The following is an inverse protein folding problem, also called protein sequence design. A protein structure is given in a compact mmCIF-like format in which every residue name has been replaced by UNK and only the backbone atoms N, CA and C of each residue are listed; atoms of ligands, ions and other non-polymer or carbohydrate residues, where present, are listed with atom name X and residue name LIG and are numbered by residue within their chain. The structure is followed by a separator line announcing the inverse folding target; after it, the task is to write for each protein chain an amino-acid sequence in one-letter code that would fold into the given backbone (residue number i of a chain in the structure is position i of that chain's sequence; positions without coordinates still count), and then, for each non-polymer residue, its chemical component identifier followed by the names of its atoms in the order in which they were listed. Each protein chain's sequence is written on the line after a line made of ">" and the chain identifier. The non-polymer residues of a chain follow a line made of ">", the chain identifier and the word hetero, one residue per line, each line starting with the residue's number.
data_IF_862020348509
#
_entry.id   IF_862020348509
#
_cell.length_a   1.000
_cell.length_b   1.000
_cell.length_c   1.000
_cell.angle_alpha   90.00
_cell.angle_beta   90.00
_cell.angle_gamma   90.00
#
_symmetry.space_group_name_H-M   'P 1'
#
loop_
_entity.id
_entity.type
_entity.pdbx_description
1 polymer ?
#
# COMPACT_ATOMS: atom_id res chain seq x y z
N UNK A 1 -3.00 0.82 22.52
CA UNK A 1 -3.09 0.07 21.41
C UNK A 1 -5.12 0.48 21.59
N UNK A 2 -5.65 -0.16 20.19
CA UNK A 2 -6.84 0.18 20.23
C UNK A 2 -7.92 -0.92 20.71
N UNK A 3 -7.14 -2.53 20.84
CA UNK A 3 -7.73 -3.62 21.85
C UNK A 3 -7.68 -2.65 23.46
N UNK A 4 -6.99 -1.57 24.03
CA UNK A 4 -7.13 -1.39 24.80
C UNK A 4 -8.74 -0.44 25.37
N UNK A 5 -8.20 0.54 24.10
CA UNK A 5 -9.55 1.42 24.33
C UNK A 5 -10.97 0.91 23.96
N UNK A 6 -10.97 0.36 23.27
CA UNK A 6 -11.67 -0.84 22.90
C UNK A 6 -12.42 -1.29 23.85
N UNK A 7 -11.83 -2.35 25.09
CA UNK A 7 -11.80 -2.77 26.14
C UNK A 7 -12.48 -2.11 27.15
N UNK A 8 -12.58 -1.08 27.25
CA UNK A 8 -13.12 0.03 28.29
C UNK A 8 -14.75 0.68 28.00
N UNK A 9 -15.27 0.32 26.79
CA UNK A 9 -16.19 0.29 26.37
C UNK A 9 -16.82 -0.95 26.67
N UNK A 10 -18.50 -0.15 27.47
CA UNK A 10 -19.25 -1.31 27.82
C UNK A 10 -20.17 -1.65 27.19
N UNK A 11 -20.38 -2.87 26.90
CA UNK A 11 -20.69 -3.93 25.96
C UNK A 11 -20.94 -3.82 24.81
N UNK A 12 -19.31 -3.86 24.47
CA UNK A 12 -18.79 -4.06 23.14
C UNK A 12 -18.90 -5.20 21.91
N UNK A 13 -19.68 -5.89 21.25
CA UNK A 13 -19.53 -6.92 20.73
C UNK A 13 -18.17 -7.43 19.52
N UNK A 14 -17.89 -8.64 20.42
CA UNK A 14 -16.38 -8.83 19.96
C UNK A 14 -16.58 -9.74 18.85
N UNK A 15 -17.63 -10.12 19.04
CA UNK A 15 -17.89 -10.06 17.65
C UNK A 15 -17.74 -9.85 16.15
N UNK A 16 -18.28 -8.25 16.59
CA UNK A 16 -18.24 -7.03 15.36
C UNK A 16 -16.78 -6.15 15.42
N UNK A 17 -16.26 -6.43 16.66
CA UNK A 17 -14.56 -6.54 16.66
C UNK A 17 -14.05 -7.27 15.93
N UNK A 18 -14.26 -8.41 16.33
CA UNK A 18 -13.21 -9.44 15.08
C UNK A 18 -13.70 -9.54 14.14
N UNK A 19 -14.57 -9.50 13.82
CA UNK A 19 -14.72 -10.07 12.41
C UNK A 19 -15.32 -8.94 11.17
N UNK A 20 -15.41 -7.81 11.59
CA UNK A 20 -15.28 -5.96 11.18
C UNK A 20 -14.08 -5.31 11.21
N UNK A 21 -13.95 -5.06 12.38
CA UNK A 21 -12.75 -3.99 12.82
C UNK A 21 -11.61 -4.31 12.64
N UNK A 22 -11.55 -5.60 12.71
CA UNK A 22 -9.87 -6.01 12.83
C UNK A 22 -9.64 -6.41 11.72
N UNK A 23 -10.42 -6.76 10.54
CA UNK A 23 -10.35 -7.29 9.37
C UNK A 23 -9.99 -5.89 8.58
N UNK A 24 -10.76 -4.60 8.50
CA UNK A 24 -10.84 -4.07 8.28
C UNK A 24 -9.40 -2.81 8.53
N UNK A 25 -9.17 -2.92 9.90
CA UNK A 25 -7.31 -2.42 10.26
C UNK A 25 -6.21 -3.27 9.25
N UNK A 26 -6.48 -4.14 9.65
CA UNK A 26 -5.57 -5.12 8.90
C UNK A 26 -5.07 -5.00 7.41
N UNK A 27 -6.75 -5.35 6.54
CA UNK A 27 -6.54 -4.61 5.11
C UNK A 27 -6.02 -3.17 5.03
N UNK A 28 -6.28 -2.32 6.28
CA UNK A 28 -6.07 -1.12 5.24
C UNK A 28 -4.99 -0.57 5.76
N UNK A 29 -4.38 -0.79 7.73
CA UNK A 29 -2.97 -0.68 7.66
C UNK A 29 -1.61 -1.97 8.35
N UNK A 30 -2.58 -2.57 7.74
CA UNK A 30 -1.63 -3.96 8.00
C UNK A 30 -1.36 -4.29 9.61
N UNK A 31 -1.76 -3.29 10.51
CA UNK A 31 -1.76 -3.87 12.19
C UNK A 31 -3.19 -4.40 12.25
N UNK A 32 -3.24 -5.15 13.38
CA UNK A 32 -3.85 -5.73 14.19
C UNK A 32 -4.80 -4.62 15.32
N UNK A 33 -5.43 -4.92 16.01
CA UNK A 33 -6.19 -4.14 16.87
C UNK A 33 -5.18 -3.86 18.48
N UNK A 34 -4.34 -4.95 18.51
CA UNK A 34 -3.57 -5.32 19.41
C UNK A 34 -2.42 -4.37 19.09
N UNK A 35 -2.41 -3.80 18.03
CA UNK A 35 -0.98 -3.32 17.29
C UNK A 35 -1.08 -1.75 16.93
N UNK A 36 -1.98 -1.22 16.58
CA UNK A 36 -2.35 0.00 15.81
C UNK A 36 -2.96 0.79 17.28
N UNK A 37 -2.51 2.25 17.39
CA UNK A 37 -3.67 3.00 18.04
C UNK A 37 -5.08 3.11 17.86
N UNK A 38 -5.90 3.91 18.57
CA UNK A 38 -7.41 3.91 18.49
C UNK A 38 -7.61 4.93 17.18
N UNK A 39 -7.08 6.12 17.10
CA UNK A 39 -7.24 6.85 15.65
C UNK A 39 -7.11 6.28 14.37
N UNK A 40 -5.77 5.48 14.22
CA UNK A 40 -5.66 4.92 13.43
C UNK A 40 -6.78 3.72 12.90
N UNK A 41 -6.80 2.89 13.92
CA UNK A 41 -8.32 2.24 13.51
C UNK A 41 -9.42 2.58 13.59
N UNK A 42 -10.13 3.92 13.89
CA UNK A 42 -11.03 4.99 13.10
C UNK A 42 -10.99 5.05 12.09
N UNK A 43 -9.68 5.32 11.44
CA UNK A 43 -9.69 6.02 10.10
C UNK A 43 -9.53 4.49 9.13
N UNK A 44 -9.50 3.21 9.33
CA UNK A 44 -9.54 2.14 8.77
C UNK A 44 -10.89 1.76 8.89
N UNK A 45 -11.96 2.30 9.30
CA UNK A 45 -13.39 2.07 9.14
C UNK A 45 -13.85 2.80 8.32
N UNK A 46 -13.04 3.85 7.68
CA UNK A 46 -13.83 4.96 7.05
C UNK A 46 -13.96 4.18 5.78
N UNK A 47 -14.08 3.40 5.12
CA UNK A 47 -13.87 2.69 4.04
C UNK A 47 -15.55 2.65 4.18
N UNK A 48 -16.10 1.87 5.53
CA UNK A 48 -17.19 1.61 5.33
C UNK A 48 -18.81 2.31 5.38
N UNK A 49 -18.16 3.58 5.71
CA UNK A 49 -19.17 4.98 5.74
C UNK A 49 -18.61 6.09 4.67
N UNK A 50 -17.90 5.83 3.84
CA UNK A 50 -18.18 7.40 3.19
C UNK A 50 -17.85 6.14 1.59
N UNK A 51 -18.38 7.25 0.53
CA UNK A 51 -18.52 6.46 -0.81
C UNK A 51 -16.46 6.46 -1.11
N UNK A 52 -16.51 5.54 -1.48
CA UNK A 52 -15.26 5.22 -2.09
C UNK A 52 -14.93 5.55 -3.51
N UNK A 53 -13.95 6.54 -4.26
CA UNK A 53 -14.10 6.54 -5.72
C UNK A 53 -12.72 6.25 -5.75
N UNK A 54 -12.58 6.09 -7.44
CA UNK A 54 -11.07 5.65 -8.07
C UNK A 54 -11.38 6.83 -8.76
N UNK A 55 -9.89 6.96 -9.61
CA UNK A 55 -9.86 7.58 -11.20
C UNK A 55 -10.16 6.10 -11.86
N UNK A 56 -11.01 6.39 -13.08
CA UNK A 56 -11.60 5.19 -13.61
C UNK A 56 -9.92 4.45 -14.91
N UNK A 57 -8.84 5.00 -14.67
CA UNK A 57 -8.02 4.37 -15.31
C UNK A 57 -6.43 3.94 -14.33
N UNK A 58 -7.06 4.58 -12.89
CA UNK A 58 -6.07 4.69 -11.89
C UNK A 58 -5.56 5.29 -11.19
N UNK A 59 -5.90 5.73 -10.28
CA UNK A 59 -5.05 6.94 -9.04
C UNK A 59 -3.84 7.52 -9.33
N UNK A 60 -2.93 6.40 -9.94
CA UNK A 60 -2.12 7.77 -10.54
C UNK A 60 -2.12 8.83 -11.61
N UNK A 61 -3.42 8.81 -12.03
CA UNK A 61 -3.38 9.88 -12.82
C UNK A 61 -3.69 11.25 -11.99
N UNK A 62 -4.29 11.49 -11.11
CA UNK A 62 -4.36 12.18 -9.89
C UNK A 62 -2.65 12.65 -9.78
N UNK A 63 -1.88 11.53 -8.96
CA UNK A 63 -0.42 12.26 -9.02
C UNK A 63 0.56 13.01 -10.19
N UNK A 64 -0.16 12.16 -11.08
CA UNK A 64 0.40 12.58 -12.74
C UNK A 64 0.34 13.62 -12.96
N UNK A 65 -1.20 14.09 -12.96
CA UNK A 65 -2.41 15.15 -13.09
C UNK A 65 -1.15 16.30 -12.03
N UNK A 66 -1.39 16.41 -10.90
CA UNK A 66 -0.53 17.38 -10.10
C UNK A 66 0.55 17.66 -10.14
N UNK A 67 1.15 16.67 -11.18
CA UNK A 67 2.87 17.00 -11.54
C UNK A 67 2.95 17.61 -12.57
N UNK A 68 1.73 16.89 -14.04
CA UNK A 68 2.06 18.12 -14.73
C UNK A 68 1.40 19.80 -14.23
N UNK A 69 0.39 19.67 -13.81
CA UNK A 69 -0.06 21.01 -13.44
C UNK A 69 0.72 22.13 -12.38
N UNK A 70 1.80 21.38 -12.19
CA UNK A 70 2.37 22.30 -11.23
C UNK A 70 3.62 23.46 -11.58
N UNK A 71 3.83 22.90 -13.06
CA UNK A 71 4.55 24.14 -13.82
C UNK A 71 6.37 23.72 -12.83
N UNK A 72 6.43 22.36 -11.93
CA UNK A 72 7.79 21.93 -11.54
C UNK A 72 9.10 21.81 -12.75
N UNK A 73 10.29 21.69 -12.25
CA UNK A 73 11.11 21.23 -13.08
C UNK A 73 11.27 19.75 -12.44
N UNK A 74 10.89 18.45 -13.10
CA UNK A 74 10.21 17.45 -12.47
C UNK A 74 12.02 16.73 -12.72
N UNK A 75 12.65 16.10 -12.38
CA UNK A 75 14.14 15.50 -11.95
C UNK A 75 13.76 13.74 -11.96
N UNK A 76 13.75 13.23 -12.39
CA UNK A 76 13.23 11.25 -12.59
C UNK A 76 14.54 11.10 -11.97
N UNK A 77 14.66 9.75 -11.61
CA UNK A 77 16.38 9.03 -11.61
C UNK A 77 17.22 9.77 -11.01
N UNK A 78 16.91 11.05 -9.99
CA UNK A 78 18.06 11.87 -9.44
C UNK A 78 17.60 12.02 -7.91
N UNK A 79 18.23 10.86 -7.72
CA UNK A 79 18.45 10.59 -6.08
C UNK A 79 19.10 11.66 -5.26
N UNK A 80 18.28 12.26 -4.56
CA UNK A 80 19.47 13.28 -3.26
C UNK A 80 20.13 12.54 -2.47
N UNK A 81 21.49 12.72 -2.06
CA UNK A 81 22.63 11.77 -1.87
C UNK A 81 23.30 12.61 -0.54
N UNK A 82 22.96 14.40 -0.60
CA UNK A 82 23.56 14.87 0.41
C UNK A 82 22.69 16.59 0.36
N UNK A 83 22.62 16.77 1.18
CA UNK A 83 22.07 18.51 1.67
C UNK A 83 22.74 19.54 2.78
N UNK A 84 23.49 20.38 2.27
CA UNK A 84 24.19 20.87 3.42
C UNK A 84 23.60 22.69 3.81
N UNK A 85 23.22 22.95 4.54
CA UNK A 85 22.76 24.25 4.87
C UNK A 85 24.16 25.09 4.57
N UNK A 86 23.64 26.32 3.75
CA UNK A 86 24.56 27.04 3.41
C UNK A 86 24.53 28.42 3.78
N UNK A 87 25.05 29.86 3.79
CA UNK A 87 24.93 31.11 4.11
C UNK A 87 25.25 31.72 2.19
N UNK A 88 24.30 32.26 2.01
CA UNK A 88 24.71 33.03 0.32
C UNK A 88 25.72 34.11 1.27
N UNK A 89 26.19 34.64 -0.17
CA UNK A 89 26.89 35.45 -0.54
C UNK A 89 26.45 37.33 0.68
N UNK A 90 24.67 37.34 0.65
CA UNK A 90 24.25 37.90 0.98
C UNK A 90 23.91 37.66 2.42
N UNK A 91 24.53 36.25 3.22
CA UNK A 91 24.30 35.85 4.82
C UNK A 91 22.97 35.53 4.86
N UNK A 92 21.76 35.05 3.72
CA UNK A 92 20.96 34.36 3.34
C UNK A 92 21.13 33.14 3.80
N UNK A 93 20.03 32.23 4.52
CA UNK A 93 20.18 30.87 4.47
C UNK A 93 20.04 30.34 2.88
N UNK A 94 20.52 29.38 2.51
CA UNK A 94 20.17 28.21 1.30
C UNK A 94 20.82 26.87 1.44
N UNK A 95 20.58 25.97 0.89
CA UNK A 95 20.61 24.05 0.53
C UNK A 95 21.34 23.93 -0.54
N UNK A 96 22.51 23.35 -0.72
CA UNK A 96 23.52 22.66 -1.80
C UNK A 96 22.67 21.20 -1.50
N UNK A 97 22.38 20.93 -2.58
CA UNK A 97 21.70 19.75 -2.44
C UNK A 97 23.15 18.67 -3.76
N UNK A 98 22.91 17.72 -3.54
CA UNK A 98 23.95 17.00 -4.34
C UNK A 98 23.23 15.53 -4.67
N UNK A 99 23.36 15.32 -5.46
CA UNK A 99 22.40 14.12 -6.42
C UNK A 99 23.31 12.56 -6.07
N UNK A 100 22.88 11.59 -6.69
CA UNK A 100 23.57 10.61 -6.60
C UNK A 100 24.66 10.43 -7.32
N UNK A 101 24.39 11.11 -8.11
CA UNK A 101 25.40 11.25 -10.23
C UNK A 101 26.23 12.51 -9.34
N UNK A 102 26.25 13.17 -8.44
CA UNK A 102 27.27 13.93 -8.31
C UNK A 102 26.72 15.72 -8.86
N UNK A 103 25.66 15.38 -9.64
CA UNK A 103 25.46 16.99 -9.52
C UNK A 103 25.23 18.02 -8.39
N UNK A 104 25.16 18.74 -8.67
CA UNK A 104 24.96 19.94 -7.36
C UNK A 104 24.36 20.88 -7.82
N UNK A 105 23.10 21.40 -7.01
CA UNK A 105 22.57 22.61 -7.35
C UNK A 105 22.17 23.31 -5.73
N UNK A 106 21.78 24.55 -5.93
CA UNK A 106 21.42 25.38 -4.51
C UNK A 106 20.09 25.98 -4.80
N UNK A 107 19.57 25.62 -3.32
CA UNK A 107 17.74 26.46 -3.00
C UNK A 107 17.79 27.58 -1.74
N UNK A 108 16.93 28.27 -2.25
CA UNK A 108 17.13 29.02 -0.68
C UNK A 108 15.53 28.75 0.27
N UNK A 109 15.34 27.19 -0.10
CA UNK A 109 14.14 26.38 0.65
C UNK A 109 14.37 24.78 0.49
N UNK A 110 14.24 24.44 1.23
CA UNK A 110 14.02 22.80 0.73
C UNK A 110 12.58 21.81 1.69
N UNK A 111 12.23 21.06 1.16
CA UNK A 111 10.99 20.57 1.35
C UNK A 111 11.51 19.27 1.19
N UNK A 112 11.52 18.18 2.66
CA UNK A 112 11.43 17.12 2.88
C UNK A 112 10.64 16.11 2.27
N UNK A 113 10.38 15.29 1.55
CA UNK A 113 8.68 14.47 1.33
C UNK A 113 9.14 13.25 1.27
N UNK A 114 10.57 12.84 1.22
CA UNK A 114 10.58 11.44 1.16
C UNK A 114 10.74 10.83 2.61
N UNK A 115 10.39 9.57 2.69
CA UNK A 115 10.26 8.94 4.27
C UNK A 115 11.82 8.66 4.69
N UNK A 116 11.93 9.33 6.11
CA UNK A 116 12.92 9.64 6.44
C UNK A 116 13.99 7.88 7.11
N UNK A 117 13.22 7.19 7.39
CA UNK A 117 13.91 5.58 7.83
C UNK A 117 13.59 4.48 6.62
N UNK A 118 13.04 4.95 5.40
CA UNK A 118 12.68 3.90 4.79
C UNK A 118 14.00 3.06 3.92
N UNK A 119 14.85 4.29 3.65
CA UNK A 119 15.78 4.44 2.52
C UNK A 119 16.73 4.10 3.28
N UNK A 120 17.41 3.14 3.90
CA UNK A 120 18.73 3.32 5.39
C UNK A 120 19.94 2.65 4.21
N UNK A 121 19.86 2.36 2.89
CA UNK A 121 20.96 1.81 2.07
C UNK A 121 21.46 2.94 1.06
N UNK A 122 20.32 4.13 1.39
CA UNK A 122 20.82 5.48 0.19
C UNK A 122 20.25 6.83 1.67
N UNK A 123 20.78 6.73 2.67
CA UNK A 123 20.60 7.92 3.48
C UNK A 123 21.19 9.11 3.16
N UNK A 124 20.11 10.28 3.03
CA UNK A 124 20.76 11.84 2.51
C UNK A 124 21.48 11.78 3.75
N UNK A 125 22.48 12.52 3.34
CA UNK A 125 23.39 13.42 4.52
C UNK A 125 23.23 14.76 4.79
N UNK A 126 22.94 15.09 5.85
CA UNK A 126 22.65 16.61 6.35
C UNK A 126 23.69 17.26 6.61
N UNK A 127 24.10 18.72 6.16
CA UNK A 127 25.35 19.08 7.71
C UNK A 127 24.73 20.16 7.23
N UNK A 128 25.47 20.83 8.60
CA UNK A 128 25.03 22.28 9.15
C UNK A 128 23.95 22.69 9.07
N UNK A 129 22.69 21.42 9.62
CA UNK A 129 21.91 22.15 10.35
C UNK A 129 22.28 22.50 11.88
N UNK A 130 20.75 22.64 12.41
CA UNK A 130 21.21 23.00 14.22
C UNK A 130 21.39 21.69 14.80
N UNK A 131 22.18 21.90 15.95
CA UNK A 131 21.93 21.17 16.67
C UNK A 131 20.47 20.26 16.97
N UNK A 132 20.92 18.94 17.19
CA UNK A 132 19.36 17.95 17.65
C UNK A 132 18.40 18.46 16.16
N UNK A 133 18.67 18.93 15.62
CA UNK A 133 17.69 18.91 14.06
C UNK A 133 17.35 17.95 13.96
N UNK A 134 15.60 17.14 13.62
CA UNK A 134 15.20 15.96 13.40
C UNK A 134 15.96 15.03 12.42
N UNK A 135 16.37 15.62 10.67
CA UNK A 135 17.41 15.04 10.10
C UNK A 135 18.50 14.49 10.49
N UNK A 136 19.41 14.77 11.61
CA UNK A 136 20.33 14.74 12.13
C UNK A 136 20.30 13.56 12.78
N UNK A 137 19.39 13.48 13.49
CA UNK A 137 19.20 12.67 14.57
C UNK A 137 18.21 11.32 14.49
N UNK A 138 17.28 11.52 13.57
CA UNK A 138 16.39 10.85 13.17
C UNK A 138 15.46 10.28 14.18
N UNK A 139 15.23 11.07 15.80
CA UNK A 139 14.93 10.43 17.05
C UNK A 139 13.56 10.57 17.59
N UNK A 140 12.53 10.29 17.61
CA UNK A 140 12.55 9.07 17.61
C UNK A 140 12.05 8.52 16.36
N UNK A 141 12.66 7.20 15.98
CA UNK A 141 12.77 6.29 14.50
C UNK A 141 10.85 6.02 14.14
N UNK A 142 10.75 6.64 12.83
CA UNK A 142 9.46 5.96 12.79
C UNK A 142 9.20 4.91 11.67
N UNK A 143 9.10 3.38 12.96
CA UNK A 143 9.05 2.11 12.06
C UNK A 143 8.05 1.99 10.98
N UNK A 144 8.07 1.68 10.06
CA UNK A 144 6.91 1.40 8.67
C UNK A 144 6.56 -0.19 8.95
N UNK A 145 5.35 -0.67 8.35
CA UNK A 145 5.03 -1.95 7.89
C UNK A 145 5.14 -2.77 6.76
N UNK A 146 5.98 -3.54 6.62
CA UNK A 146 6.60 -3.98 5.26
C UNK A 146 4.91 -4.91 4.65
N UNK A 147 4.53 -4.21 3.50
CA UNK A 147 3.56 -4.90 2.74
C UNK A 147 4.01 -5.75 1.66
N UNK A 148 3.80 -7.25 1.73
CA UNK A 148 4.31 -8.09 0.36
C UNK A 148 3.01 -7.63 -0.54
N UNK A 149 3.22 -7.55 -1.61
CA UNK A 149 1.53 -7.55 -2.32
C UNK A 149 2.29 -8.86 -3.96
N UNK A 150 1.43 -9.46 -3.65
CA UNK A 150 1.54 -10.90 -4.80
C UNK A 150 0.47 -10.90 -5.56
N UNK A 151 0.74 -10.58 -7.05
CA UNK A 151 -0.22 -10.50 -7.75
C UNK A 151 -0.13 -12.16 -9.13
N UNK A 152 -1.39 -12.83 -9.20
CA UNK A 152 -1.15 -13.68 -9.51
C UNK A 152 -2.09 -14.13 -11.25
N UNK A 153 -1.84 -14.61 -11.54
CA UNK A 153 -2.81 -14.96 -12.90
C UNK A 153 -2.94 -16.58 -13.28
N UNK A 154 -4.13 -17.02 -12.79
CA UNK A 154 -4.11 -18.47 -12.40
C UNK A 154 -5.87 -18.70 -12.41
N UNK A 155 -5.90 -20.20 -12.15
CA UNK A 155 -7.07 -20.23 -11.63
C UNK A 155 -7.13 -21.06 -9.77
N UNK A 156 -7.99 -20.60 -9.18
CA UNK A 156 -8.14 -20.68 -7.59
C UNK A 156 -8.61 -22.11 -7.88
N UNK A 157 -8.27 -22.49 -6.18
CA UNK A 157 -8.69 -24.09 -6.10
C UNK A 157 -10.03 -23.66 -4.81
N UNK A 158 -11.47 -24.04 -5.50
CA UNK A 158 -12.54 -23.80 -4.80
C UNK A 158 -12.37 -24.37 -3.45
N UNK A 159 -11.69 -26.09 -3.57
CA UNK A 159 -11.87 -26.46 -2.21
C UNK A 159 -10.75 -25.74 -1.05
N UNK A 160 -9.92 -25.05 -1.38
CA UNK A 160 -9.01 -24.04 -0.22
C UNK A 160 -9.93 -23.16 0.33
N UNK A 161 -11.33 -22.58 -0.37
CA UNK A 161 -12.22 -21.97 0.63
C UNK A 161 -13.09 -22.90 1.26
N UNK A 162 -13.35 -23.71 0.26
CA UNK A 162 -14.77 -24.32 0.89
C UNK A 162 -14.58 -25.45 1.57
N UNK A 163 -13.57 -25.97 1.46
CA UNK A 163 -13.27 -27.22 2.79
C UNK A 163 -14.55 -28.18 2.27
N UNK A 164 -14.35 -29.05 1.15
CA UNK A 164 -15.33 -29.89 0.80
C UNK A 164 -16.69 -29.57 0.75
N UNK A 165 -17.29 -28.49 0.58
CA UNK A 165 -18.75 -28.01 0.91
C UNK A 165 -18.68 -26.89 -0.90
N UNK A 166 -17.86 -27.84 -1.52
CA UNK A 166 -17.94 -26.73 -2.81
C UNK A 166 -19.27 -26.39 -3.52
N UNK A 167 -19.92 -27.98 -3.41
CA UNK A 167 -21.80 -28.06 -3.88
C UNK A 167 -22.58 -26.80 -3.62
N UNK A 168 -22.36 -26.40 -2.75
CA UNK A 168 -22.97 -25.24 -1.80
C UNK A 168 -22.79 -23.91 -2.17
N UNK A 169 -21.65 -23.65 -3.26
CA UNK A 169 -21.36 -22.30 -3.49
C UNK A 169 -21.27 -22.40 -5.20
N UNK A 170 -22.08 -21.61 -5.60
CA UNK A 170 -22.27 -21.23 -7.40
C UNK A 170 -20.79 -20.38 -7.70
N UNK A 171 -20.11 -19.73 -6.62
CA UNK A 171 -18.58 -18.82 -7.37
C UNK A 171 -17.85 -19.43 -6.21
N UNK A 172 -16.85 -18.79 -6.67
CA UNK A 172 -15.45 -18.25 -5.81
C UNK A 172 -15.35 -16.85 -4.92
N UNK A 173 -15.45 -16.89 -4.07
CA UNK A 173 -15.25 -15.85 -3.09
C UNK A 173 -14.40 -14.57 -4.13
N UNK A 174 -14.81 -13.40 -4.41
CA UNK A 174 -13.99 -12.38 -4.96
C UNK A 174 -13.26 -11.51 -3.94
N UNK A 175 -13.12 -11.81 -2.82
CA UNK A 175 -12.49 -11.01 -1.52
C UNK A 175 -12.82 -11.57 -0.55
N UNK A 176 -11.54 -12.61 -0.02
CA UNK A 176 -11.48 -12.84 1.51
C UNK A 176 -10.38 -12.04 1.82
N UNK A 177 -10.62 -11.89 3.29
CA UNK A 177 -10.30 -11.43 4.62
C UNK A 177 -9.45 -12.15 5.78
N UNK A 178 -8.74 -11.86 5.91
CA UNK A 178 -8.49 -13.12 7.50
C UNK A 178 -8.90 -11.90 8.54
N UNK A 179 -8.72 -12.29 10.06
CA UNK A 179 -8.50 -12.24 11.20
C UNK A 179 -7.57 -12.52 11.64
N UNK A 180 -7.16 -11.46 12.92
CA UNK A 180 -5.62 -11.77 13.74
C UNK A 180 -6.08 -13.10 14.17
N UNK A 181 -5.11 -13.89 14.49
CA UNK A 181 -5.23 -15.33 15.09
C UNK A 181 -4.17 -15.86 15.49
N UNK A 182 -4.11 -16.17 16.96
CA UNK A 182 -2.98 -17.11 17.37
C UNK A 182 -2.73 -18.83 17.19
N UNK A 183 -3.94 -19.42 16.59
CA UNK A 183 -3.42 -20.72 16.17
C UNK A 183 -3.69 -21.21 15.00
N UNK A 184 -3.78 -20.31 13.96
CA UNK A 184 -4.00 -20.10 12.64
C UNK A 184 -3.22 -19.21 11.56
N UNK A 185 -2.56 -19.33 11.01
CA UNK A 185 -1.57 -18.35 10.49
C UNK A 185 -1.88 -18.71 9.16
N UNK A 186 -2.95 -18.05 8.33
CA UNK A 186 -2.99 -18.11 7.10
C UNK A 186 -1.62 -17.32 6.52
N UNK A 187 -1.40 -17.54 4.95
CA UNK A 187 -0.10 -16.58 4.67
C UNK A 187 -0.57 -15.68 4.21
N UNK A 188 -2.22 -14.76 4.48
CA UNK A 188 -2.01 -13.82 3.33
C UNK A 188 -2.97 -13.26 4.82
N UNK A 189 -2.78 -12.04 4.41
CA UNK A 189 -4.12 -10.65 5.04
C UNK A 189 -5.13 -10.59 4.20
N UNK A 190 -5.36 -11.01 2.96
CA UNK A 190 -6.22 -10.62 2.00
C UNK A 190 -6.01 -10.90 0.68
N UNK A 191 -7.22 -11.50 0.00
CA UNK A 191 -6.99 -11.79 -1.45
C UNK A 191 -8.26 -11.15 -2.21
N UNK A 192 -8.36 -10.50 -3.49
CA UNK A 192 -8.82 -10.02 -4.22
C UNK A 192 -8.80 -9.97 -5.51
N UNK A 193 -9.70 -10.65 -5.87
CA UNK A 193 -9.91 -10.95 -7.73
C UNK A 193 -10.05 -9.50 -8.37
N UNK A 194 -8.88 -8.74 -9.23
CA UNK A 194 -9.27 -7.85 -9.32
C UNK A 194 -9.88 -7.88 -11.06
N UNK A 195 -9.92 -8.86 -11.35
CA UNK A 195 -10.13 -9.46 -13.01
C UNK A 195 -10.29 -10.68 -13.42
N UNK A 196 -11.68 -10.81 -14.05
CA UNK A 196 -12.20 -12.43 -14.46
C UNK A 196 -11.53 -12.44 -15.59
N UNK A 197 -10.93 -13.38 -16.13
CA UNK A 197 -10.67 -13.79 -17.65
C UNK A 197 -11.32 -13.88 -18.13
N UNK A 198 -11.64 -13.68 -19.55
CA UNK A 198 -11.64 -14.51 -20.62
C UNK A 198 -10.60 -15.41 -21.30
N UNK A 199 -11.30 -16.94 -22.11
CA UNK A 199 -9.88 -17.55 -22.52
C UNK A 199 -9.21 -16.48 -23.47
N UNK A 200 -9.76 -15.87 -24.50
CA UNK A 200 -8.90 -15.01 -25.25
C UNK A 200 -7.83 -14.32 -24.66
N UNK A 201 -8.15 -13.10 -23.53
CA UNK A 201 -7.55 -12.60 -22.44
C UNK A 201 -6.66 -13.34 -21.96
N UNK A 202 -6.91 -14.45 -21.05
CA UNK A 202 -6.26 -15.47 -20.36
C UNK A 202 -4.99 -15.68 -21.47
N UNK A 203 -4.97 -16.01 -23.10
CA UNK A 203 -3.98 -16.72 -23.58
C UNK A 203 -2.82 -15.06 -24.13
N UNK A 204 -3.64 -14.19 -24.14
CA UNK A 204 -2.89 -12.29 -24.09
C UNK A 204 -2.05 -12.36 -23.05
N UNK A 205 -2.53 -12.53 -22.02
CA UNK A 205 -1.94 -12.62 -20.76
C UNK A 205 -0.90 -13.22 -20.63
N UNK A 206 -1.22 -14.74 -20.80
CA UNK A 206 0.02 -15.46 -20.78
C UNK A 206 0.96 -15.05 -21.67
N UNK A 207 0.48 -15.13 -22.93
CA UNK A 207 1.79 -14.74 -23.96
C UNK A 207 3.04 -13.47 -23.59
N UNK A 208 2.43 -12.32 -22.76
CA UNK A 208 2.76 -11.56 -22.54
C UNK A 208 3.79 -11.73 -21.51
N UNK A 209 3.39 -12.56 -20.84
CA UNK A 209 4.13 -13.47 -19.44
C UNK A 209 5.02 -14.60 -20.58
N UNK A 210 5.32 -14.72 -20.99
CA UNK A 210 5.75 -15.61 -21.82
C UNK A 210 5.93 -17.11 -21.54
N UNK A 211 4.42 -17.21 -21.19
CA UNK A 211 3.83 -18.96 -21.19
C UNK A 211 3.17 -19.30 -22.59
N UNK A 212 3.58 -20.73 -22.80
CA UNK A 212 3.49 -21.16 -23.74
C UNK A 212 1.53 -21.42 -23.60
N UNK A 213 1.08 -21.50 -25.19
CA UNK A 213 -0.45 -21.80 -25.42
C UNK A 213 -0.54 -23.13 -24.94
N UNK A 214 0.54 -24.40 -25.14
CA UNK A 214 0.41 -25.25 -25.06
C UNK A 214 -0.12 -25.59 -23.32
N UNK A 215 0.73 -24.79 -22.59
CA UNK A 215 0.17 -24.97 -20.64
C UNK A 215 -1.05 -24.58 -20.81
N UNK A 216 -1.08 -23.17 -21.09
CA UNK A 216 -2.64 -22.89 -21.19
C UNK A 216 -3.51 -23.80 -21.64
N UNK A 217 -3.59 -24.55 -22.74
CA UNK A 217 -4.90 -25.30 -23.60
C UNK A 217 -4.62 -26.30 -22.95
N UNK A 218 -3.51 -27.22 -21.92
CA UNK A 218 -3.62 -28.18 -21.45
C UNK A 218 -4.65 -27.83 -19.69
N UNK A 219 -4.07 -26.79 -19.17
CA UNK A 219 -5.13 -26.50 -18.37
C UNK A 219 -6.91 -26.17 -18.06
N UNK A 220 -7.26 -25.75 -19.50
CA UNK A 220 -8.57 -25.59 -19.65
C UNK A 220 -8.87 -26.89 -20.24
N UNK A 221 -8.48 -27.37 -21.05
CA UNK A 221 -8.90 -28.77 -20.98
C UNK A 221 -9.04 -30.02 -20.02
N UNK A 222 -8.17 -29.84 -18.80
CA UNK A 222 -8.67 -30.41 -17.58
C UNK A 222 -9.91 -29.44 -16.84
N UNK A 223 -9.45 -28.83 -17.28
CA UNK A 223 -11.09 -27.56 -16.69
C UNK A 223 -12.16 -28.34 -17.51
N UNK A 224 -12.56 -28.02 -18.63
CA UNK A 224 -13.11 -28.70 -19.71
C UNK A 224 -13.68 -30.26 -18.79
N UNK A 225 -12.68 -30.95 -18.59
CA UNK A 225 -13.21 -32.66 -17.76
C UNK A 225 -13.45 -32.49 -16.54
N UNK A 226 -13.05 -31.76 -15.87
CA UNK A 226 -13.89 -31.40 -14.21
C UNK A 226 -14.79 -31.03 -14.29
N UNK A 227 -15.47 -30.02 -15.03
CA UNK A 227 -16.65 -29.98 -15.19
C UNK A 227 -17.63 -30.97 -16.32
N UNK A 228 -17.07 -31.46 -17.08
CA UNK A 228 -18.32 -32.64 -17.33
C UNK A 228 -18.82 -33.93 -17.13
N UNK A 229 -17.74 -34.49 -16.05
CA UNK A 229 -17.90 -35.09 -14.72
C UNK A 229 -18.68 -34.02 -14.01
N UNK A 230 -19.37 -33.23 -13.55
CA UNK A 230 -20.52 -32.85 -13.27
C UNK A 230 -20.12 -31.91 -11.41
N UNK A 231 -18.60 -31.79 -11.78
CA UNK A 231 -17.77 -32.33 -10.11
C UNK A 231 -18.16 -30.44 -9.98
N UNK A 232 -18.67 -29.57 -10.47
CA UNK A 232 -19.43 -27.88 -10.44
C UNK A 232 -20.60 -27.14 -11.33
N UNK A 233 -21.21 -26.89 -10.11
CA UNK A 233 -22.27 -26.23 -11.39
C UNK A 233 -21.80 -24.43 -11.57
N UNK A 234 -22.49 -24.03 -12.63
CA UNK A 234 -21.82 -23.18 -13.18
C UNK A 234 -21.50 -21.94 -12.69
N UNK A 235 -20.84 -20.92 -13.01
CA UNK A 235 -20.50 -19.36 -12.46
C UNK A 235 -21.94 -18.38 -12.71
N UNK A 236 -21.56 -17.37 -11.68
CA UNK A 236 -22.55 -16.24 -11.68
C UNK A 236 -23.73 -16.55 -12.72
N UNK A 237 -25.23 -16.19 -12.00
CA UNK A 237 -26.39 -16.20 -12.54
C UNK A 237 -26.51 -14.94 -12.98
N UNK A 238 -25.12 -14.05 -13.10
CA UNK A 238 -25.52 -12.32 -13.51
C UNK A 238 -24.70 -11.70 -15.17
N UNK A 239 -23.56 -12.92 -15.52
CA UNK A 239 -23.55 -12.41 -16.92
C UNK A 239 -23.65 -12.46 -17.76
N UNK A 240 -23.72 -11.64 -19.04
CA UNK A 240 -24.42 -11.94 -20.29
C UNK A 240 -24.18 -12.44 -21.38
N UNK A 241 -24.64 -12.17 -22.30
CA UNK A 241 -24.40 -13.79 -23.98
C UNK A 241 -23.27 -14.29 -24.78
N UNK A 242 -22.24 -12.99 -24.06
CA UNK A 242 -20.98 -13.24 -24.57
C UNK A 242 -19.90 -13.36 -24.07
N UNK A 243 -20.06 -14.07 -22.46
CA UNK A 243 -19.73 -13.87 -21.61
C UNK A 243 -19.18 -15.45 -21.14
N UNK A 244 -17.80 -15.72 -21.45
CA UNK A 244 -16.54 -16.14 -20.22
C UNK A 244 -17.17 -17.86 -19.90
N UNK A 245 -16.65 -18.70 -20.87
CA UNK A 245 -16.54 -19.95 -20.80
C UNK A 245 -16.05 -20.55 -19.71
N UNK A 246 -14.71 -19.58 -18.84
CA UNK A 246 -14.04 -20.10 -17.93
C UNK A 246 -14.00 -19.08 -16.89
N UNK A 247 -14.93 -18.28 -16.32
CA UNK A 247 -14.58 -17.58 -15.05
C UNK A 247 -13.90 -17.69 -13.75
N UNK A 248 -13.16 -19.25 -13.81
CA UNK A 248 -12.36 -19.78 -13.07
C UNK A 248 -10.97 -19.00 -13.02
N UNK A 249 -10.24 -18.34 -14.68
CA UNK A 249 -9.26 -17.74 -14.48
C UNK A 249 -9.67 -16.25 -13.85
N UNK A 250 -8.23 -15.59 -13.29
CA UNK A 250 -8.37 -14.72 -12.08
C UNK A 250 -7.12 -13.96 -12.36
N UNK A 251 -7.27 -12.35 -12.80
CA UNK A 251 -6.08 -12.23 -12.21
C UNK A 251 -6.16 -11.86 -10.14
N UNK A 252 -5.76 -11.80 -9.63
CA UNK A 252 -5.95 -11.79 -7.93
C UNK A 252 -4.20 -11.06 -7.64
N UNK A 253 -4.98 -10.31 -6.27
CA UNK A 253 -3.78 -9.39 -5.58
C UNK A 253 -4.09 -10.10 -4.26
N UNK A 254 -2.66 -10.50 -3.79
CA UNK A 254 -2.88 -11.20 -2.30
C UNK A 254 -1.89 -9.69 -1.52
N UNK A 255 -2.75 -9.55 -0.25
CA UNK A 255 -1.68 -8.48 0.76
C UNK A 255 -1.29 -9.61 1.80
N UNK A 256 0.11 -10.28 2.07
CA UNK A 256 0.84 -10.57 2.94
C UNK A 256 1.64 -9.83 3.77
N UNK A 257 2.04 -10.81 4.88
CA UNK A 257 2.73 -10.26 6.02
C UNK A 257 4.51 -10.67 5.21
N UNK A 258 4.96 -11.71 4.38
CA UNK A 258 5.80 -11.69 4.10
C UNK A 258 5.49 -12.56 2.58
N UNK A 259 6.29 -11.97 1.14
CA UNK A 259 6.40 -12.84 -0.03
C UNK A 259 5.70 -14.01 0.15
N UNK A 260 4.63 -14.02 -1.15
CA UNK A 260 3.87 -15.39 -0.86
C UNK A 260 4.74 -16.45 -1.72
N UNK A 261 4.90 -17.96 -1.22
CA UNK A 261 5.65 -18.71 -1.99
C UNK A 261 5.19 -19.45 -2.88
N UNK A 262 5.68 -20.01 -4.10
CA UNK A 262 5.17 -21.10 -5.39
C UNK A 262 4.33 -21.90 -4.58
N UNK A 263 4.77 -22.33 -3.46
CA UNK A 263 4.42 -23.42 -2.46
C UNK A 263 3.22 -23.45 -2.10
N UNK A 264 2.90 -22.01 -1.14
CA UNK A 264 1.67 -21.45 -0.67
C UNK A 264 0.86 -21.03 -1.49
N UNK A 265 1.27 -20.22 -2.87
CA UNK A 265 0.15 -20.57 -4.26
C UNK A 265 -0.27 -21.77 -4.01
N UNK A 266 0.84 -22.81 -4.71
CA UNK A 266 -0.21 -24.12 -5.08
C UNK A 266 -0.91 -24.91 -4.37
N UNK A 267 -1.20 -24.37 -3.05
CA UNK A 267 -2.38 -24.69 -1.66
C UNK A 267 -3.51 -23.69 -2.52
N UNK A 268 -3.53 -22.62 -2.76
CA UNK A 268 -4.52 -21.92 -3.08
C UNK A 268 -5.22 -22.01 -5.00
N UNK A 269 -4.27 -22.18 -5.39
CA UNK A 269 -4.27 -22.40 -7.06
C UNK A 269 -4.54 -23.70 -7.63
N UNK A 270 -4.79 -24.47 -8.48
CA UNK A 270 -4.57 -25.19 -9.19
C UNK A 270 -3.87 -25.04 -10.09
N UNK A 271 -3.67 -24.19 -11.01
CA UNK A 271 -2.85 -23.74 -11.51
C UNK A 271 -2.46 -22.14 -11.53
N UNK A 272 -1.39 -21.55 -11.68
CA UNK A 272 -1.12 -20.41 -11.74
C UNK A 272 0.06 -20.12 -12.85
N UNK A 273 -0.07 -19.37 -14.09
CA UNK A 273 0.76 -19.18 -15.10
C UNK A 273 1.54 -17.46 -14.73
N UNK A 274 1.67 -17.15 -13.96
CA UNK A 274 2.72 -16.20 -13.59
C UNK A 274 1.80 -15.07 -12.64
N UNK A 275 3.56 -15.18 -11.98
CA UNK A 275 3.05 -14.87 -10.35
C UNK A 275 4.22 -13.17 -10.41
N UNK A 276 3.60 -11.99 -10.06
CA UNK A 276 4.60 -10.69 -9.54
C UNK A 276 4.50 -10.44 -7.84
N UNK A 277 5.61 -10.22 -7.66
CA UNK A 277 6.04 -10.21 -5.98
C UNK A 277 6.73 -8.81 -5.91
N UNK A 278 6.32 -7.76 -5.02
CA UNK A 278 6.94 -6.83 -4.73
C UNK A 278 6.55 -6.51 -3.13
N UNK A 279 7.16 -5.13 -2.58
CA UNK A 279 7.41 -4.84 -1.15
C UNK A 279 6.81 -3.48 -1.27
N UNK A 280 5.94 -3.23 -0.14
CA UNK A 280 6.53 -1.64 0.04
C UNK A 280 6.00 -1.62 1.35
N UNK A 281 7.01 -0.52 1.91
CA UNK A 281 6.67 0.08 3.29
C UNK A 281 5.87 0.80 3.66
N UNK A 282 4.79 0.30 3.40
CA UNK A 282 3.06 0.91 3.03
C UNK A 282 2.79 2.09 4.26
N UNK A 283 2.71 2.24 4.98
CA UNK A 283 2.66 2.65 6.43
C UNK A 283 3.37 2.74 7.34
N UNK A 284 3.36 3.72 8.52
CA UNK A 284 4.30 3.73 9.72
C UNK A 284 3.24 2.54 10.79
N UNK A 285 4.03 2.44 11.30
CA UNK A 285 3.31 1.86 12.52
C UNK A 285 2.70 2.64 13.48
N UNK A 286 1.82 2.67 13.41
CA UNK A 286 0.70 3.32 14.19
C UNK A 286 0.81 3.12 15.53
N UNK A 287 2.12 3.37 16.30
CA UNK A 287 2.07 3.36 17.98
C UNK A 287 1.43 4.48 18.60
N UNK A 288 1.05 4.40 20.13
CA UNK A 288 0.70 5.56 20.66
C UNK A 288 2.03 6.24 20.56
N UNK A 289 2.05 7.76 20.97
CA UNK A 289 2.85 8.11 20.46
C UNK A 289 2.92 9.81 21.93
N UNK A 290 4.06 10.38 22.67
CA UNK A 290 3.39 11.67 22.73
C UNK A 290 4.38 12.76 22.16
N UNK A 291 3.69 13.48 22.41
CA UNK A 291 3.52 14.78 21.75
C UNK A 291 5.45 14.98 21.03
N UNK A 292 6.03 15.02 22.11
CA UNK A 292 8.06 15.00 21.96
C UNK A 292 8.25 13.81 21.02
N UNK A 293 7.42 13.12 20.45
CA UNK A 293 7.79 11.59 19.67
C UNK A 293 7.39 12.02 18.35
N UNK A 294 6.53 13.08 17.74
CA UNK A 294 6.09 13.97 16.59
C UNK A 294 7.37 14.43 15.96
N UNK A 295 7.94 14.00 14.35
CA UNK A 295 8.64 14.60 13.99
C UNK A 295 8.51 16.15 13.93
N UNK A 296 9.04 17.23 13.61
CA UNK A 296 8.82 18.67 13.49
C UNK A 296 8.45 19.28 12.04
N UNK A 297 6.92 19.54 11.88
CA UNK A 297 6.73 20.38 9.88
C UNK A 297 8.28 21.16 9.65
N UNK A 298 8.17 21.98 10.55
CA UNK A 298 9.72 23.06 10.82
C UNK A 298 11.29 22.40 11.35
N UNK A 299 12.11 21.41 10.31
CA UNK A 299 13.20 21.27 10.85
C UNK A 299 14.31 22.10 11.20
N UNK A 300 14.44 22.87 10.11
CA UNK A 300 15.67 24.23 10.34
C UNK A 300 14.90 25.31 9.60
N UNK A 301 15.21 26.37 10.12
CA UNK A 301 15.46 27.76 8.54
C UNK A 301 14.93 27.27 7.62
N UNK A 302 13.73 27.30 6.84
CA UNK A 302 13.33 27.08 5.51
C UNK A 302 13.53 25.61 5.16
N UNK A 303 13.53 24.24 6.04
CA UNK A 303 13.70 23.48 5.26
C UNK A 303 12.08 22.77 6.53
N UNK A 304 11.46 22.64 5.45
CA UNK A 304 10.37 21.35 6.04
C UNK A 304 9.80 19.75 5.72
N UNK A 305 9.32 19.44 6.54
CA UNK A 305 8.70 18.10 6.97
C UNK A 305 7.47 18.03 6.38
N UNK A 306 6.94 17.67 5.48
CA UNK A 306 5.78 18.39 5.60
C UNK A 306 4.90 16.17 5.79
N UNK A 307 5.72 15.52 6.03
CA UNK A 307 5.15 14.26 6.87
C UNK A 307 5.40 13.74 7.88
N UNK A 308 5.69 14.57 8.61
CA UNK A 308 5.41 14.96 10.07
C UNK A 308 4.34 14.40 10.70
N UNK A 309 3.37 14.06 10.13
CA UNK A 309 2.12 14.04 10.82
C UNK A 309 1.69 12.48 10.21
N UNK A 310 2.88 12.01 9.11
CA UNK A 310 2.52 10.67 9.00
C UNK A 310 2.28 9.43 10.02
N UNK A 311 3.08 9.28 11.40
CA UNK A 311 3.34 8.61 12.14
C UNK A 311 2.12 8.99 13.21
N UNK A 312 0.98 9.45 12.89
CA UNK A 312 0.27 9.83 13.85
C UNK A 312 -1.06 8.94 12.80
N UNK A 313 -1.62 9.45 11.55
CA UNK A 313 -2.44 9.43 10.14
C UNK A 313 -1.57 9.58 9.16
N UNK A 314 -1.49 8.24 8.08
CA UNK A 314 -1.07 8.22 7.09
C UNK A 314 -2.08 8.37 5.98
N UNK A 315 -2.28 9.21 5.22
CA UNK A 315 -3.47 9.90 4.25
C UNK A 315 -2.52 10.38 3.41
N UNK A 316 -3.33 10.54 1.72
CA UNK A 316 -3.39 11.33 0.81
C UNK A 316 -3.45 12.89 1.66
N UNK A 317 -5.08 13.00 2.14
CA UNK A 317 -5.55 13.91 2.90
C UNK A 317 -4.66 15.04 3.66
N UNK A 318 -3.88 14.05 4.63
CA UNK A 318 -3.39 14.81 5.94
C UNK A 318 -2.38 15.25 4.78
N UNK A 319 -1.30 14.70 3.90
CA UNK A 319 -0.10 15.10 3.75
C UNK A 319 -0.51 16.11 3.05
N UNK A 320 -1.74 16.20 2.05
CA UNK A 320 -1.76 17.68 1.45
C UNK A 320 -2.21 18.96 2.14
N UNK A 321 -3.12 18.39 3.22
CA UNK A 321 -3.46 19.69 4.25
C UNK A 321 -1.95 20.19 4.55
N UNK A 322 -0.46 19.05 5.20
CA UNK A 322 0.54 19.48 5.69
C UNK A 322 1.06 20.01 4.58
N UNK A 323 1.35 19.66 3.17
CA UNK A 323 1.79 20.61 2.07
C UNK A 323 1.39 21.97 1.56
N UNK A 324 -0.21 21.91 2.33
CA UNK A 324 -0.77 23.31 2.12
C UNK A 324 -0.45 24.13 3.05
N UNK A 325 0.06 23.82 4.26
CA UNK A 325 0.42 24.23 5.34
C UNK A 325 1.60 24.85 4.89
N UNK A 326 2.68 24.29 4.70
CA UNK A 326 4.10 24.72 4.41
C UNK A 326 4.26 25.59 3.34
N UNK A 327 3.22 25.42 2.08
CA UNK A 327 3.21 26.78 1.10
C UNK A 327 2.84 28.10 1.50
N UNK A 328 1.86 27.97 2.87
CA UNK A 328 2.03 29.00 3.17
C UNK A 328 2.99 30.10 4.18
N UNK A 329 4.19 28.42 5.07
CA UNK A 329 5.15 28.93 5.68
C UNK A 329 6.03 29.74 5.03
N UNK A 330 6.10 29.13 3.91
CA UNK A 330 7.14 30.02 2.57
C UNK A 330 6.79 31.38 2.21
N UNK A 331 5.95 31.19 1.91
CA UNK A 331 4.60 32.72 1.56
C UNK A 331 5.31 33.51 2.22
N UNK A 332 4.96 33.42 3.97
CA UNK A 332 5.19 34.01 4.94
C UNK A 332 6.53 34.55 5.06
N UNK A 333 7.67 33.33 4.98
CA UNK A 333 9.17 33.94 5.10
C UNK A 333 9.68 34.28 4.15
N UNK A 334 9.24 34.70 2.87
CA UNK A 334 9.58 35.08 1.43
C UNK A 334 8.87 36.30 1.31
N UNK A 335 7.73 36.68 1.68
CA UNK A 335 7.07 37.74 1.49
C UNK A 335 7.28 38.85 2.39
N UNK A 336 7.28 38.17 4.17
CA UNK A 336 7.36 39.05 5.24
C UNK A 336 8.81 40.09 5.40
N UNK A 337 8.58 41.43 4.35
CA UNK A 337 10.05 42.40 4.24
C UNK A 337 10.62 42.72 5.89
#
# INVERSE_FOLDING_TARGET
>A
TASEVLATIPNANQNYLKEVVEISTRVNYAQSLAGIHAMGMVISQMPNVATSMHVRNGNQQLVQGIAELSGANIQLNTAVKKVEKIASSTGAVQYKVTTASGAVDTFDALIMASPTSTYTDAAIQWVGLKEGAYFTTLAPPVEYMTLHVTFVVGRMKPAYFFKGDEAKYSNLPLNVYTTASSTSVTPFTSISVEYILSTTELYEVCRAANVSDSVVAADIAALEEELAAGNRTKEAASLSADDKTYAFYTIVKFFSPAAMTDAQLDQVYTSHFWTYRTSYQAYPKLDTRTDDEFPPITVDDKLYFPNAFEPYISTMETSTVSSHNVAKLLVQEFTTV
#
